data_IF_057058748940
#
_entry.id   IF_057058748940
#
_cell.length_a   1.000
_cell.length_b   1.000
_cell.length_c   1.000
_cell.angle_alpha   90.00
_cell.angle_beta   90.00
_cell.angle_gamma   90.00
#
_symmetry.space_group_name_H-M   'P 1'
#
loop_
_entity.id
_entity.type
_entity.pdbx_description
1 polymer ?
#
# COMPACT_ATOMS: atom_id res chain seq x y z
N UNK A 1 3.13 9.35 -14.88
CA UNK A 1 1.42 9.82 -14.46
C UNK A 1 1.24 8.43 -14.58
N UNK A 2 0.06 8.37 -14.01
CA UNK A 2 -0.93 7.03 -13.32
C UNK A 2 -1.87 7.28 -14.76
N UNK A 3 -2.14 5.82 -15.18
CA UNK A 3 -2.93 5.61 -16.18
C UNK A 3 -4.41 5.86 -15.37
N UNK A 4 -5.75 6.69 -16.41
CA UNK A 4 -6.60 7.38 -15.34
C UNK A 4 -7.45 5.81 -15.10
N UNK A 5 -7.46 5.00 -16.39
CA UNK A 5 -8.03 3.29 -15.68
C UNK A 5 -7.45 3.05 -14.53
N UNK A 6 -6.58 3.25 -14.00
CA UNK A 6 -6.17 2.78 -12.83
C UNK A 6 -6.51 3.53 -11.48
N UNK A 7 -7.36 4.94 -11.57
CA UNK A 7 -8.22 5.42 -10.63
C UNK A 7 -9.07 5.00 -10.40
N UNK A 8 -10.03 4.26 -11.18
CA UNK A 8 -10.88 3.44 -11.08
C UNK A 8 -11.21 2.23 -10.33
N UNK A 9 -9.81 1.36 -10.90
CA UNK A 9 -9.66 0.30 -9.93
C UNK A 9 -9.26 0.48 -8.61
N UNK A 10 -10.45 -0.40 -7.91
CA UNK A 10 -9.96 -0.91 -6.33
C UNK A 10 -9.31 -1.75 -5.58
N UNK A 11 -8.47 -1.65 -6.75
CA UNK A 11 -7.16 -2.77 -6.41
C UNK A 11 -6.03 -1.64 -6.34
N UNK A 12 -5.91 -1.11 -7.36
CA UNK A 12 -4.58 0.14 -7.66
C UNK A 12 -4.90 1.51 -6.66
N UNK A 13 -6.08 1.84 -6.89
CA UNK A 13 -6.80 3.32 -5.72
C UNK A 13 -6.31 2.62 -4.47
N UNK A 14 -6.46 1.77 -3.71
CA UNK A 14 -6.17 1.40 -2.35
C UNK A 14 -4.54 1.64 -2.03
N UNK A 15 -4.02 0.62 -2.84
CA UNK A 15 -2.40 0.85 -3.15
C UNK A 15 -2.32 2.31 -3.32
N UNK A 16 -2.20 3.02 -4.45
CA UNK A 16 -1.88 4.09 -4.64
C UNK A 16 -2.15 5.20 -3.24
N UNK A 17 -3.34 5.52 -2.43
CA UNK A 17 -3.94 6.07 -1.34
C UNK A 17 -2.97 5.43 -0.75
N UNK A 18 -2.34 4.37 -0.03
CA UNK A 18 -1.45 4.33 1.24
C UNK A 18 0.21 4.60 0.93
N UNK A 19 0.43 4.16 -0.31
CA UNK A 19 2.15 4.82 -0.85
C UNK A 19 2.12 6.47 -1.28
N UNK A 20 0.98 7.22 -1.87
CA UNK A 20 0.80 8.70 -1.43
C UNK A 20 0.73 9.68 0.06
N UNK A 21 -0.19 8.57 0.57
CA UNK A 21 0.01 9.25 1.99
C UNK A 21 1.02 8.75 2.85
N UNK A 22 1.53 8.22 2.63
CA UNK A 22 2.92 7.90 3.56
C UNK A 22 3.87 8.26 3.24
N UNK A 23 4.70 8.79 4.44
CA UNK A 23 6.09 9.73 3.91
C UNK A 23 7.03 8.62 3.43
N UNK A 24 7.30 7.55 4.06
CA UNK A 24 7.93 6.43 3.82
C UNK A 24 7.52 5.86 2.55
N UNK A 25 6.33 5.62 1.89
CA UNK A 25 6.27 4.62 1.00
C UNK A 25 5.99 5.39 -0.17
N UNK A 26 5.69 7.00 -0.03
CA UNK A 26 6.24 7.74 -1.50
C UNK A 26 6.97 7.70 -2.73
N UNK A 27 8.17 7.43 -1.36
CA UNK A 27 9.71 7.33 -2.02
C UNK A 27 10.01 6.06 -3.24
N UNK A 28 9.16 5.25 -2.51
CA UNK A 28 8.93 3.91 -3.43
C UNK A 28 7.51 3.93 -4.60
N UNK A 29 7.14 4.55 -4.88
CA UNK A 29 6.11 5.16 -5.66
C UNK A 29 6.72 5.54 -7.25
N UNK A 30 7.76 4.11 -7.30
CA UNK A 30 8.57 4.70 -9.05
C UNK A 30 8.39 3.39 -9.97
N UNK A 31 8.56 3.95 -10.48
CA UNK A 31 8.87 2.13 -11.91
C UNK A 31 9.89 1.24 -11.80
N UNK A 32 10.72 1.47 -10.63
CA UNK A 32 11.46 0.49 -10.30
C UNK A 32 10.67 -0.53 -9.48
N UNK A 33 9.63 -0.34 -9.03
CA UNK A 33 8.73 -1.29 -7.67
C UNK A 33 7.59 -1.45 -8.86
N UNK A 34 7.24 -0.31 -9.42
CA UNK A 34 5.52 -0.78 -10.10
C UNK A 34 5.64 -0.56 -11.71
N UNK A 35 5.05 -1.44 -12.27
CA UNK A 35 4.95 -1.44 -13.45
C UNK A 35 3.81 -1.53 -14.29
N UNK A 36 3.95 0.40 -14.30
CA UNK A 36 2.41 0.30 -14.57
C UNK A 36 1.66 -0.13 -15.95
N UNK A 37 2.54 -1.02 -16.77
CA UNK A 37 2.20 -0.74 -18.23
C UNK A 37 1.90 -2.44 -17.95
N UNK A 38 2.34 -3.32 -17.35
CA UNK A 38 1.92 -4.39 -17.16
C UNK A 38 0.79 -4.61 -15.97
N UNK A 39 0.71 -3.67 -15.37
CA UNK A 39 0.19 -3.55 -13.93
C UNK A 39 0.67 -4.63 -12.86
N UNK A 40 1.89 -4.49 -12.71
CA UNK A 40 2.28 -5.42 -11.83
C UNK A 40 3.18 -4.98 -10.74
N UNK A 41 3.28 -5.31 -9.48
CA UNK A 41 4.77 -4.85 -8.57
C UNK A 41 5.41 -5.63 -7.93
N UNK A 42 6.76 -4.84 -7.79
CA UNK A 42 8.02 -5.61 -7.21
C UNK A 42 7.71 -6.22 -5.56
N UNK A 43 6.86 -7.19 -5.38
CA UNK A 43 6.24 -7.35 -4.12
C UNK A 43 7.42 -7.97 -3.08
N UNK A 44 8.12 -9.12 -3.56
CA UNK A 44 8.69 -9.41 -2.60
C UNK A 44 10.41 -8.03 -2.27
N UNK A 45 10.80 -7.45 -3.64
CA UNK A 45 11.61 -6.34 -3.56
C UNK A 45 10.84 -5.75 -2.44
N UNK A 46 10.20 -5.17 -2.78
CA UNK A 46 9.49 -4.07 -1.75
C UNK A 46 9.36 -4.63 -0.18
N UNK A 47 9.20 -5.78 0.41
CA UNK A 47 9.29 -6.49 1.79
C UNK A 47 10.50 -7.06 1.98
N UNK A 48 11.93 -6.78 0.86
CA UNK A 48 12.96 -7.12 1.35
C UNK A 48 13.33 -5.47 1.69
N UNK A 49 13.55 -4.63 1.35
CA UNK A 49 13.56 -3.55 1.57
C UNK A 49 12.81 -2.59 2.67
N UNK A 50 11.80 -3.29 3.10
CA UNK A 50 11.26 -2.31 4.21
C UNK A 50 11.93 -3.57 5.64
N UNK A 51 12.66 -4.44 5.72
CA UNK A 51 13.42 -5.26 6.82
C UNK A 51 13.66 -4.26 8.08
N UNK A 52 14.29 -3.25 7.45
CA UNK A 52 14.73 -2.28 8.05
C UNK A 52 13.46 -1.56 8.92
N UNK A 53 12.84 -1.11 8.08
CA UNK A 53 11.60 -0.26 8.49
C UNK A 53 10.94 -0.51 10.10
N UNK A 54 10.43 0.76 10.72
CA UNK A 54 9.86 0.76 11.76
C UNK A 54 8.14 0.02 11.54
N UNK A 55 7.65 -0.08 12.35
CA UNK A 55 6.47 -1.64 12.14
C UNK A 55 5.56 -0.87 11.73
N UNK A 56 5.33 0.45 12.22
CA UNK A 56 4.40 1.37 11.60
C UNK A 56 4.33 1.37 10.03
N UNK A 57 5.59 0.97 9.25
CA UNK A 57 5.96 1.40 8.13
C UNK A 57 6.03 0.02 7.45
N UNK A 58 6.25 -1.18 7.97
CA UNK A 58 5.80 -1.80 6.99
C UNK A 58 4.82 -3.06 7.15
N UNK A 59 3.97 -2.57 8.83
CA UNK A 59 2.22 -2.66 8.53
C UNK A 59 1.76 -1.54 6.80
N UNK A 60 1.97 -0.74 7.10
CA UNK A 60 1.22 -0.11 5.94
C UNK A 60 1.75 -0.37 4.94
N UNK A 61 2.70 -1.03 4.55
CA UNK A 61 3.42 -1.63 3.17
C UNK A 61 2.75 -2.66 3.28
N UNK A 62 2.50 -3.92 4.10
CA UNK A 62 1.65 -5.24 4.05
C UNK A 62 0.23 -4.55 3.73
N UNK A 63 -0.42 -3.87 4.62
CA UNK A 63 -1.60 -3.28 3.72
C UNK A 63 -1.64 -2.92 2.74
N UNK A 64 -1.11 -2.21 1.95
CA UNK A 64 -1.07 -1.70 0.88
C UNK A 64 -0.85 -2.83 -0.12
N UNK A 65 -0.07 -3.72 -0.18
CA UNK A 65 0.29 -5.08 -0.65
C UNK A 65 -0.94 -5.74 -0.74
N UNK A 66 -1.35 -6.42 0.32
CA UNK A 66 -2.85 -6.75 0.80
C UNK A 66 -3.39 -6.33 -0.08
N UNK A 67 -4.18 -4.96 -0.12
CA UNK A 67 -4.93 -4.49 -0.58
C UNK A 67 -4.81 -4.46 -2.18
N UNK A 68 -3.72 -4.75 -2.66
CA UNK A 68 -3.60 -4.55 -4.36
C UNK A 68 -3.56 -6.04 -4.35
N UNK A 69 -3.12 -7.09 -4.13
CA UNK A 69 -3.07 -8.86 -4.13
C UNK A 69 -3.97 -9.46 -3.60
N UNK A 70 -4.54 -9.44 -2.23
CA UNK A 70 -5.47 -10.23 -1.17
C UNK A 70 -4.26 -11.72 -1.08
N UNK A 71 -3.17 -11.64 -1.58
CA UNK A 71 -2.23 -12.92 -0.77
C UNK A 71 -1.16 -12.30 -0.17
N UNK A 72 -1.32 -11.17 0.34
CA UNK A 72 -0.49 -11.16 1.69
C UNK A 72 -0.80 -10.63 2.59
N UNK A 73 -0.58 -11.63 3.66
CA UNK A 73 -1.45 -11.84 4.88
C UNK A 73 -0.58 -10.58 6.02
N UNK A 74 -2.13 -9.98 6.16
CA UNK A 74 -2.03 -9.00 7.06
C UNK A 74 -2.20 -9.01 8.59
N UNK A 75 -1.65 -8.76 9.36
CA UNK A 75 -2.29 -9.06 10.85
C UNK A 75 -3.02 -7.49 11.12
N UNK A 76 -4.17 -7.56 11.65
CA UNK A 76 -4.57 -6.01 12.10
C UNK A 76 -4.19 -5.82 13.39
N UNK A 77 -4.01 -6.63 14.25
CA UNK A 77 -3.42 -6.08 15.77
C UNK A 77 -2.05 -5.24 15.32
N UNK A 78 -0.79 -5.47 13.88
CA UNK A 78 -0.06 -4.45 14.12
C UNK A 78 -0.82 -2.65 13.74
N UNK A 79 -2.04 -2.82 13.15
CA UNK A 79 -2.82 -1.21 13.48
C UNK A 79 -2.47 -0.22 14.80
N UNK A 80 -1.74 -0.83 15.68
CA UNK A 80 -1.99 -0.36 16.90
C UNK A 80 -0.69 0.21 17.19
N UNK A 81 0.42 0.23 16.17
CA UNK A 81 1.23 0.75 16.12
C UNK A 81 1.56 2.20 14.98
N UNK A 82 0.04 2.22 14.62
CA UNK A 82 0.07 3.59 13.41
C UNK A 82 -0.33 4.61 14.29
N UNK A 83 0.37 5.41 13.77
CA UNK A 83 -0.07 6.99 14.87
C UNK A 83 -1.72 7.44 13.80
N UNK A 84 -2.16 8.44 14.58
CA UNK A 84 -3.66 9.03 13.97
C UNK A 84 -3.79 9.28 12.15
N UNK A 85 -2.64 9.79 11.75
CA UNK A 85 -2.13 9.81 10.09
C UNK A 85 -2.31 8.32 9.61
N UNK A 86 -1.85 7.57 9.77
CA UNK A 86 -1.63 6.09 9.31
C UNK A 86 -2.81 5.67 9.14
N UNK A 87 -3.26 5.41 10.67
CA UNK A 87 -4.89 5.15 11.25
C UNK A 87 -6.06 5.36 10.19
N UNK A 88 -5.97 6.99 10.14
CA UNK A 88 -6.98 7.28 8.79
C UNK A 88 -6.81 6.91 7.16
N UNK A 89 -5.47 6.67 7.21
CA UNK A 89 -5.42 6.08 5.55
C UNK A 89 -5.51 4.65 5.74
N UNK A 90 -4.91 4.05 6.51
CA UNK A 90 -5.21 2.67 6.28
C UNK A 90 -6.86 2.26 6.61
N UNK A 91 -7.41 3.08 7.13
CA UNK A 91 -9.14 2.90 7.15
C UNK A 91 -9.77 3.26 6.12
N UNK A 92 -9.05 4.69 5.47
CA UNK A 92 -9.85 4.87 3.90
C UNK A 92 -9.14 3.76 2.56
N UNK A 93 -8.04 2.92 2.89
CA UNK A 93 -8.12 2.39 1.87
C UNK A 93 -9.00 1.26 2.04
N UNK A 94 -8.94 0.73 3.22
CA UNK A 94 -9.72 -0.41 3.44
C UNK A 94 -11.35 -0.11 2.86
N UNK A 95 -11.71 1.48 3.58
CA UNK A 95 -12.80 1.18 2.83
C UNK A 95 -12.95 1.78 1.35
N UNK A 96 -12.05 2.20 0.69
CA UNK A 96 -12.38 1.95 -0.51
C UNK A 96 -12.09 0.86 -1.40
N UNK A 97 -11.79 -0.21 -0.90
CA UNK A 97 -11.39 -1.72 -1.41
C UNK A 97 -12.70 -2.48 -0.79
N UNK A 98 -13.32 -2.34 0.20
CA UNK A 98 -14.06 -3.25 0.83
C UNK A 98 -15.64 -2.47 1.37
N UNK A 99 -15.64 -1.53 1.37
CA UNK A 99 -17.17 -0.61 1.57
C UNK A 99 -17.48 -1.09 0.19
N UNK A 100 -18.82 -0.57 0.91
CA UNK A 100 -19.97 -1.19 -0.65
C UNK A 100 -20.41 0.19 -0.52
#
# INVERSE_FOLDING_TARGET
MIPEELVNDRYWYSLMLIFHGSKKLRSYWTNEYIDFKHRTIEVDRLKAISKTWSKSEKFMLRLALHLFNGRDKVDLGNMDYLDEHNTALALKALNFRYGR
#
